data_IF_197250057376
#
_entry.id   IF_197250057376
#
_cell.length_a   1.000
_cell.length_b   1.000
_cell.length_c   1.000
_cell.angle_alpha   90.00
_cell.angle_beta   90.00
_cell.angle_gamma   90.00
#
_symmetry.space_group_name_H-M   'P 1'
#
loop_
_entity.id
_entity.type
_entity.pdbx_description
1 polymer ?
#
# COMPACT_ATOMS: atom_id res chain seq x y z
N UNK A 1 -53.72 -24.74 -16.29
CA UNK A 1 -53.01 -24.43 -14.99
C UNK A 1 -51.69 -25.51 -15.31
N UNK A 2 -50.69 -25.00 -15.56
CA UNK A 2 -48.98 -25.50 -15.00
C UNK A 2 -48.31 -24.73 -14.79
N UNK A 3 -47.50 -24.68 -13.42
CA UNK A 3 -46.52 -23.00 -13.43
C UNK A 3 -45.39 -23.17 -13.63
N UNK A 4 -45.01 -21.64 -14.43
CA UNK A 4 -43.68 -21.14 -14.65
C UNK A 4 -42.93 -21.10 -13.16
N UNK A 5 -42.01 -21.75 -13.40
CA UNK A 5 -41.09 -21.75 -11.81
C UNK A 5 -39.76 -21.08 -12.60
N UNK A 6 -39.84 -19.53 -12.61
CA UNK A 6 -38.36 -18.84 -12.49
C UNK A 6 -37.31 -18.84 -11.80
N UNK A 7 -36.25 -20.01 -11.87
CA UNK A 7 -35.17 -19.51 -11.32
C UNK A 7 -34.37 -18.90 -10.86
N UNK A 8 -34.70 -17.63 -10.08
CA UNK A 8 -33.40 -16.28 -9.95
C UNK A 8 -31.66 -17.18 -9.35
N UNK A 9 -31.56 -17.41 -10.47
CA UNK A 9 -29.42 -17.71 -9.98
C UNK A 9 -29.34 -16.35 -9.44
N UNK A 10 -28.96 -16.46 -8.00
CA UNK A 10 -28.29 -15.43 -7.30
C UNK A 10 -26.86 -15.44 -8.08
N UNK A 11 -26.07 -14.48 -8.41
CA UNK A 11 -24.36 -14.60 -8.52
C UNK A 11 -24.00 -13.69 -7.82
N UNK A 12 -23.72 -14.88 -6.44
CA UNK A 12 -22.39 -14.18 -5.99
C UNK A 12 -21.11 -14.04 -6.14
N UNK A 13 -21.03 -12.76 -6.76
CA UNK A 13 -19.62 -12.11 -6.62
C UNK A 13 -18.92 -12.17 -5.77
N UNK A 14 -18.44 -12.80 -5.85
CA UNK A 14 -16.76 -13.75 -4.80
C UNK A 14 -15.80 -12.36 -5.46
N UNK A 15 -15.69 -11.66 -4.29
CA UNK A 15 -14.48 -10.37 -5.10
C UNK A 15 -13.32 -11.22 -4.78
N UNK A 16 -12.38 -11.57 -5.58
CA UNK A 16 -11.50 -11.44 -4.78
C UNK A 16 -10.50 -10.72 -5.08
N UNK A 17 -10.16 -10.63 -3.47
CA UNK A 17 -9.49 -9.70 -2.55
C UNK A 17 -7.86 -9.75 -3.91
N UNK A 18 -7.47 -9.01 -4.01
CA UNK A 18 -6.04 -8.60 -4.46
C UNK A 18 -5.47 -8.92 -3.70
N UNK A 19 -4.12 -9.69 -4.00
CA UNK A 19 -3.25 -10.65 -3.03
C UNK A 19 -2.15 -9.70 -2.93
N UNK A 20 -1.71 -9.32 -1.59
CA UNK A 20 -1.16 -8.81 -1.57
C UNK A 20 0.24 -8.53 -1.61
N UNK A 21 1.38 -7.40 -1.67
CA UNK A 21 2.06 -7.68 -3.26
C UNK A 21 3.87 -6.33 -2.57
N UNK A 22 4.76 -6.55 -3.48
CA UNK A 22 5.65 -6.14 -3.37
C UNK A 22 5.15 -5.24 -4.79
N UNK A 23 5.37 -3.93 -4.84
CA UNK A 23 5.26 -3.36 -5.73
C UNK A 23 6.32 -2.47 -5.93
N UNK A 24 6.74 -1.61 -6.91
CA UNK A 24 7.48 -0.58 -7.16
C UNK A 24 6.67 0.79 -8.03
N UNK A 25 7.30 1.64 -8.03
CA UNK A 25 6.99 2.82 -9.04
C UNK A 25 8.60 3.77 -8.86
N UNK A 26 8.68 4.56 -9.90
CA UNK A 26 9.54 5.13 -10.37
C UNK A 26 9.24 6.58 -10.47
N UNK A 27 9.60 6.80 -9.22
CA UNK A 27 9.84 8.42 -8.50
C UNK A 27 10.36 10.16 -8.86
N UNK A 28 11.51 9.22 -9.23
CA UNK A 28 12.56 10.27 -10.07
C UNK A 28 12.90 9.45 -11.23
N UNK A 29 13.72 10.33 -12.47
CA UNK A 29 14.23 9.72 -13.24
C UNK A 29 15.30 8.82 -13.18
N UNK A 30 15.37 7.46 -13.32
CA UNK A 30 16.01 6.38 -12.86
C UNK A 30 16.01 5.71 -11.41
N UNK A 31 15.46 6.53 -10.52
CA UNK A 31 15.12 6.06 -9.13
C UNK A 31 13.42 5.33 -8.86
N UNK A 32 13.43 4.39 -7.74
CA UNK A 32 12.40 3.64 -7.56
C UNK A 32 12.06 3.55 -6.13
N UNK A 33 11.00 3.80 -5.95
CA UNK A 33 10.63 3.17 -4.54
C UNK A 33 9.88 1.96 -4.66
N UNK A 34 10.55 1.26 -3.98
CA UNK A 34 9.43 0.11 -3.98
C UNK A 34 8.54 -0.11 -2.57
N UNK A 35 7.01 -0.82 -3.01
CA UNK A 35 6.35 -0.60 -1.74
C UNK A 35 5.44 -1.91 -1.02
N UNK A 36 4.98 -2.07 -0.12
CA UNK A 36 4.61 -3.59 0.11
C UNK A 36 2.75 -2.73 -0.12
N UNK A 37 2.05 -3.52 -0.48
CA UNK A 37 0.62 -3.25 -0.98
C UNK A 37 -0.41 -4.37 -0.60
N UNK A 38 -1.38 -3.73 0.66
CA UNK A 38 -2.54 -4.73 0.97
C UNK A 38 -3.74 -3.93 0.69
N UNK A 39 -3.90 -4.78 -0.82
CA UNK A 39 -5.53 -4.37 -1.22
C UNK A 39 -7.02 -4.59 -0.65
N UNK A 40 -7.42 -3.96 -0.25
CA UNK A 40 -8.81 -4.36 -0.05
C UNK A 40 -10.11 -3.47 -0.94
N UNK A 41 -11.19 -4.22 -1.04
CA UNK A 41 -11.92 -3.84 -1.89
C UNK A 41 -13.03 -3.02 -1.92
N UNK A 42 -13.36 -2.66 -0.92
CA UNK A 42 -14.35 -1.99 -0.14
C UNK A 42 -13.38 -0.90 0.48
N UNK A 43 -12.26 -0.52 0.12
CA UNK A 43 -11.25 0.07 1.23
C UNK A 43 -11.98 1.75 1.54
N UNK A 44 -12.47 2.27 2.61
CA UNK A 44 -12.42 4.01 2.52
C UNK A 44 -11.47 4.76 2.16
N UNK A 45 -10.33 4.37 2.09
CA UNK A 45 -8.92 5.15 1.79
C UNK A 45 -7.94 4.23 1.91
N UNK A 46 -7.03 5.12 0.53
CA UNK A 46 -5.32 4.29 1.08
C UNK A 46 -4.82 5.14 1.78
N UNK A 47 -3.92 3.96 3.05
CA UNK A 47 -3.15 4.55 3.81
C UNK A 47 -1.72 3.84 3.39
N UNK A 48 -0.61 5.35 3.21
CA UNK A 48 1.13 5.42 2.87
C UNK A 48 1.25 5.50 4.00
N UNK A 49 2.10 4.32 4.39
CA UNK A 49 2.84 4.19 6.07
C UNK A 49 4.15 4.91 5.43
N UNK A 50 4.36 5.59 6.27
CA UNK A 50 5.93 6.01 6.05
C UNK A 50 6.61 5.22 7.66
N UNK A 51 7.30 4.46 7.19
CA UNK A 51 8.22 3.63 8.64
C UNK A 51 9.41 4.51 8.94
N UNK A 52 9.98 5.32 9.99
CA UNK A 52 10.46 5.44 10.87
C UNK A 52 11.67 4.79 10.69
N UNK A 53 13.38 4.73 10.99
CA UNK A 53 14.54 4.01 10.91
C UNK A 53 14.67 3.56 9.37
N UNK A 54 15.91 3.25 9.15
CA UNK A 54 16.82 2.85 7.80
C UNK A 54 15.60 3.50 6.44
N UNK A 55 14.40 2.67 6.55
CA UNK A 55 13.26 2.62 5.31
C UNK A 55 13.32 1.45 4.71
N UNK A 56 14.05 0.63 5.13
CA UNK A 56 14.30 -0.75 4.35
C UNK A 56 12.48 -1.84 4.80
N UNK A 57 11.99 -1.85 4.10
CA UNK A 57 10.65 -3.39 4.11
C UNK A 57 10.89 -4.13 4.48
N UNK A 58 12.16 -4.71 4.89
CA UNK A 58 12.91 -5.94 5.81
C UNK A 58 12.15 -7.00 5.44
N UNK A 59 11.86 -7.57 4.50
CA UNK A 59 10.96 -8.80 3.81
C UNK A 59 11.71 -9.84 4.75
N UNK A 60 10.70 -10.87 4.85
CA UNK A 60 10.86 -12.14 5.75
C UNK A 60 11.10 -12.90 4.53
N UNK A 61 11.46 -14.48 4.46
CA UNK A 61 11.61 -15.34 3.97
C UNK A 61 10.05 -15.61 3.06
N UNK A 62 9.06 -15.64 3.80
CA UNK A 62 8.14 -16.07 3.37
C UNK A 62 7.71 -14.42 2.35
N UNK A 63 8.26 -13.13 2.21
CA UNK A 63 8.28 -12.46 1.34
C UNK A 63 7.09 -11.19 2.08
N UNK A 64 6.84 -11.21 3.16
CA UNK A 64 6.27 -10.14 3.91
C UNK A 64 7.32 -8.58 4.53
N UNK A 65 6.61 -8.28 5.06
CA UNK A 65 7.32 -6.66 5.65
C UNK A 65 7.12 -7.14 7.02
N UNK A 66 8.85 -7.39 7.71
CA UNK A 66 8.63 -7.38 9.04
C UNK A 66 9.62 -6.56 9.76
N UNK A 67 9.10 -5.80 10.70
CA UNK A 67 10.02 -5.11 11.47
C UNK A 67 9.39 -4.87 12.72
N UNK A 68 10.08 -4.34 14.02
CA UNK A 68 10.13 -3.35 15.25
C UNK A 68 8.67 -2.40 15.21
N UNK A 69 9.16 -1.46 14.15
CA UNK A 69 8.43 -0.66 13.94
C UNK A 69 6.71 -0.73 14.07
N UNK A 70 6.70 0.59 14.61
CA UNK A 70 4.93 0.44 14.98
C UNK A 70 3.93 0.84 13.78
N UNK A 71 4.31 1.19 12.47
CA UNK A 71 3.72 0.88 11.20
C UNK A 71 3.30 -0.26 10.48
N UNK A 72 5.26 -0.76 10.60
CA UNK A 72 5.05 -2.18 9.69
C UNK A 72 4.30 -3.15 10.31
N UNK A 73 4.57 -3.24 11.97
CA UNK A 73 3.78 -4.02 12.89
C UNK A 73 2.39 -4.14 12.97
N UNK A 74 1.76 -2.81 12.60
CA UNK A 74 -0.04 -2.52 12.85
C UNK A 74 -0.40 -2.64 11.59
N UNK A 75 0.20 -3.08 10.20
CA UNK A 75 -0.21 -2.42 9.49
C UNK A 75 -1.57 -3.97 8.81
N UNK A 76 -1.63 -4.50 9.49
CA UNK A 76 -2.97 -5.86 9.30
C UNK A 76 -3.61 -4.94 10.22
N UNK A 77 -3.82 -4.46 11.12
CA UNK A 77 -4.83 -3.98 12.24
C UNK A 77 -5.33 -2.97 11.24
N UNK A 78 -4.91 -1.95 10.53
CA UNK A 78 -4.95 -0.92 9.19
C UNK A 78 -5.65 -1.48 8.20
N UNK A 79 -5.62 -2.56 7.60
CA UNK A 79 -6.23 -3.28 6.63
C UNK A 79 -7.23 -3.85 6.93
N UNK A 80 -7.75 -4.75 7.99
CA UNK A 80 -9.03 -5.17 9.09
C UNK A 80 -9.57 -3.92 9.49
N UNK A 81 -9.46 -2.73 9.36
CA UNK A 81 -9.95 -1.13 9.62
C UNK A 81 -10.99 -1.12 8.24
N UNK A 82 -10.62 -2.18 7.27
CA UNK A 82 -10.95 -1.56 6.22
C UNK A 82 -10.37 -0.58 5.01
N UNK A 83 -9.16 -0.64 5.30
CA UNK A 83 -8.04 0.41 4.41
C UNK A 83 -7.28 -1.03 3.51
N UNK A 84 -7.02 0.24 2.35
CA UNK A 84 -5.87 -0.41 1.28
C UNK A 84 -4.44 0.17 2.18
N UNK A 85 -3.44 -0.80 2.04
CA UNK A 85 -2.20 -0.35 3.31
C UNK A 85 -1.26 -0.26 1.98
N UNK A 86 -0.21 0.50 2.21
CA UNK A 86 1.22 0.85 1.31
C UNK A 86 1.76 0.78 2.32
N UNK A 87 2.76 0.37 2.29
CA UNK A 87 4.13 0.43 3.27
C UNK A 87 5.01 1.32 2.42
N UNK A 88 5.50 1.97 2.64
CA UNK A 88 6.71 2.82 1.30
C UNK A 88 8.17 2.46 1.99
N UNK A 89 8.95 2.24 0.93
CA UNK A 89 10.42 2.04 1.40
C UNK A 89 11.50 2.89 1.10
N UNK A 90 12.88 2.53 0.92
CA UNK A 90 13.61 4.14 0.72
C UNK A 90 13.44 3.63 -0.64
N UNK A 91 14.21 4.98 -1.78
CA UNK A 91 14.15 4.85 -2.95
C UNK A 91 15.63 4.04 -3.11
N UNK A 92 15.46 3.90 -4.44
CA UNK A 92 16.86 3.13 -4.68
C UNK A 92 17.97 3.29 -4.72
N UNK A 93 17.81 4.74 -5.27
CA UNK A 93 19.73 5.98 -5.02
C UNK A 93 20.07 6.22 -3.23
N UNK A 94 19.18 5.47 -2.42
CA UNK A 94 19.75 5.93 -0.76
C UNK A 94 19.91 4.51 0.04
N UNK A 95 21.19 4.49 0.34
CA UNK A 95 21.11 2.98 1.33
C UNK A 95 20.24 3.50 2.12
N UNK A 96 19.81 4.58 2.58
CA UNK A 96 18.94 4.60 4.08
C UNK A 96 17.90 5.70 3.89
N UNK A 97 16.94 6.42 4.88
CA UNK A 97 16.56 7.11 4.94
C UNK A 97 16.84 8.03 6.09
N UNK A 98 18.03 9.00 6.02
CA UNK A 98 18.44 9.99 7.19
C UNK A 98 17.16 10.79 7.21
N UNK A 99 17.40 11.60 8.48
CA UNK A 99 16.73 13.04 8.51
C UNK A 99 17.06 13.89 7.90
N UNK A 100 17.75 14.22 6.70
CA UNK A 100 18.14 14.81 5.83
C UNK A 100 17.41 14.62 4.71
N UNK A 101 17.14 13.57 4.67
CA UNK A 101 16.41 13.06 3.28
C UNK A 101 15.28 13.06 3.51
N UNK A 102 14.74 12.79 4.44
CA UNK A 102 13.23 12.42 5.03
C UNK A 102 12.92 14.15 4.98
N UNK A 103 13.65 14.94 5.13
CA UNK A 103 12.98 16.93 4.76
C UNK A 103 13.30 17.48 3.67
N UNK A 104 14.00 16.78 2.54
CA UNK A 104 14.44 16.99 1.17
C UNK A 104 13.18 16.97 0.46
N UNK A 105 13.30 18.03 -0.51
CA UNK A 105 12.13 18.12 -1.71
C UNK A 105 12.50 16.99 -2.49
N UNK A 106 13.49 16.06 -2.78
CA UNK A 106 13.54 14.47 -3.16
C UNK A 106 12.38 13.31 -2.55
N UNK A 107 12.28 13.58 -1.53
CA UNK A 107 11.35 12.26 -0.70
C UNK A 107 10.21 13.01 -0.59
N UNK A 108 9.73 14.28 -0.65
CA UNK A 108 9.03 14.88 -0.84
C UNK A 108 8.21 14.86 -2.12
N UNK A 109 8.87 14.39 -2.87
CA UNK A 109 8.46 13.94 -4.66
C UNK A 109 8.09 12.25 -4.67
N UNK A 110 8.87 11.63 -3.99
CA UNK A 110 8.41 10.23 -4.02
C UNK A 110 7.45 9.78 -3.25
N UNK A 111 6.65 10.56 -2.44
CA UNK A 111 5.49 10.62 -1.50
C UNK A 111 4.56 11.06 -2.68
N UNK A 112 4.72 11.85 -3.37
CA UNK A 112 3.56 12.82 -3.96
C UNK A 112 3.67 11.59 -5.14
N UNK A 113 4.86 11.32 -6.24
CA UNK A 113 4.45 10.44 -6.90
C UNK A 113 4.09 8.95 -6.80
N UNK A 114 4.02 8.67 -5.13
CA UNK A 114 3.32 7.08 -5.06
C UNK A 114 2.05 7.43 -4.21
N UNK A 115 1.63 8.91 -3.76
CA UNK A 115 0.07 9.21 -3.82
C UNK A 115 -0.30 9.22 -4.93
N UNK A 116 0.18 10.15 -6.15
CA UNK A 116 -0.79 10.37 -7.10
C UNK A 116 -0.69 8.85 -8.05
N UNK A 117 -0.31 7.57 -7.99
CA UNK A 117 -0.33 6.66 -8.30
C UNK A 117 -1.25 5.50 -7.50
N UNK A 118 -1.26 5.72 -6.44
CA UNK A 118 -2.45 4.83 -5.77
C UNK A 118 -3.80 5.40 -5.83
N UNK A 119 -3.77 7.12 -5.43
CA UNK A 119 -5.01 7.63 -6.01
C UNK A 119 -5.44 7.56 -7.26
N UNK A 120 -4.84 7.44 -8.29
CA UNK A 120 -5.34 7.24 -9.99
C UNK A 120 -5.51 5.71 -9.98
N UNK A 121 -5.14 4.94 -9.48
CA UNK A 121 -5.34 3.23 -9.40
C UNK A 121 -6.15 2.98 -8.89
N UNK A 122 -6.74 3.09 -7.58
CA UNK A 122 -7.96 3.02 -6.43
C UNK A 122 -9.11 3.47 -6.75
N UNK A 123 -9.05 5.14 -7.19
CA UNK A 123 -9.79 5.81 -7.14
C UNK A 123 -10.12 6.26 -5.48
N UNK A 124 -9.83 6.24 -4.63
CA UNK A 124 -9.82 6.21 -3.31
C UNK A 124 -8.85 8.01 -2.77
N UNK A 125 -9.53 8.16 -1.39
CA UNK A 125 -8.46 9.15 -0.50
C UNK A 125 -7.03 8.64 -0.13
N UNK A 126 -6.33 9.39 -0.79
CA UNK A 126 -5.05 8.70 0.16
C UNK A 126 -4.60 9.57 1.56
N UNK A 127 -3.94 9.24 2.42
CA UNK A 127 -3.80 9.77 3.63
C UNK A 127 -2.59 9.05 4.08
N UNK A 128 -1.44 10.15 4.59
CA UNK A 128 -0.01 9.92 4.98
C UNK A 128 -0.16 9.39 6.04
N UNK A 129 0.41 8.24 6.81
CA UNK A 129 0.85 8.01 8.51
C UNK A 129 2.01 7.96 8.86
N UNK A 130 2.50 8.80 9.64
CA UNK A 130 3.71 8.37 10.13
C UNK A 130 4.11 8.54 11.76
N UNK A 131 5.19 8.70 11.79
CA UNK A 131 5.78 8.59 13.70
C UNK A 131 7.18 9.12 13.98
#
# INVERSE_FOLDING_TARGET
MLRFALALAVLASAHAQAADRLASVETRPGTTVEYWRMDRDAARATLILLPGGDGALKLQKNGLPASDNFLVRTRDAFADAGFTVAIMGKPTDRAELDPQFRASAEHVEDIRVLAERLRTELGKPVWLVAT
#
